data_IF_701102614185
#
_entry.id   IF_701102614185
#
_cell.length_a   1.000
_cell.length_b   1.000
_cell.length_c   1.000
_cell.angle_alpha   90.00
_cell.angle_beta   90.00
_cell.angle_gamma   90.00
#
_symmetry.space_group_name_H-M   'P 1'
#
loop_
_entity.id
_entity.type
_entity.pdbx_description
1 polymer ?
#
# COMPACT_ATOMS: atom_id res chain seq x y z
N UNK A 1 14.16 -0.13 8.29
CA UNK A 1 14.79 -1.39 8.39
C UNK A 1 15.89 -1.09 6.96
N UNK A 2 16.72 -1.96 7.06
CA UNK A 2 17.91 -1.43 5.85
C UNK A 2 17.75 -1.93 4.69
N UNK A 3 17.82 -1.05 3.27
CA UNK A 3 17.41 -1.67 1.65
C UNK A 3 17.93 -2.63 1.52
N UNK A 4 19.61 -3.06 2.07
CA UNK A 4 19.88 -4.37 1.71
C UNK A 4 19.52 -5.57 2.25
N UNK A 5 18.00 -5.58 3.17
CA UNK A 5 17.21 -7.05 3.94
C UNK A 5 16.04 -6.65 2.29
N UNK A 6 15.96 -6.02 1.61
CA UNK A 6 14.48 -6.33 0.93
C UNK A 6 15.46 -6.47 -0.17
N UNK A 7 16.62 -6.17 -0.42
CA UNK A 7 17.18 -6.40 -1.73
C UNK A 7 17.62 -8.06 -2.19
N UNK A 8 17.76 -8.74 -0.79
CA UNK A 8 17.96 -10.30 -0.61
C UNK A 8 16.78 -10.93 -0.38
N UNK A 9 15.52 -10.16 -0.26
CA UNK A 9 14.35 -10.83 -0.12
C UNK A 9 13.74 -11.46 -0.99
N UNK A 10 12.82 -12.72 -1.19
CA UNK A 10 12.22 -12.93 -2.69
C UNK A 10 10.66 -12.50 -2.72
N UNK A 11 10.54 -12.36 -3.86
CA UNK A 11 9.23 -11.94 -3.91
C UNK A 11 8.35 -12.16 -3.69
N UNK A 12 8.44 -13.21 -2.88
CA UNK A 12 7.31 -14.29 -1.42
C UNK A 12 7.16 -13.05 -0.68
N UNK A 13 8.83 -13.06 0.18
CA UNK A 13 8.66 -12.31 1.21
C UNK A 13 8.29 -10.92 1.37
N UNK A 14 8.68 -10.41 -0.05
CA UNK A 14 8.55 -8.99 -0.10
C UNK A 14 6.98 -8.60 0.31
N UNK A 15 6.08 -9.43 -1.13
CA UNK A 15 4.77 -9.67 -1.34
C UNK A 15 4.44 -9.52 0.66
N UNK A 16 4.88 -10.49 1.31
CA UNK A 16 4.29 -10.91 2.43
C UNK A 16 4.73 -9.78 3.39
N UNK A 17 5.63 -9.01 3.09
CA UNK A 17 6.44 -8.18 3.87
C UNK A 17 5.19 -7.13 4.26
N UNK A 18 5.00 -6.55 2.56
CA UNK A 18 4.04 -5.62 2.80
C UNK A 18 2.82 -6.05 3.33
N UNK A 19 2.21 -7.29 2.98
CA UNK A 19 1.26 -7.14 3.45
C UNK A 19 0.76 -7.35 4.89
N UNK A 20 1.93 -8.19 5.56
CA UNK A 20 1.75 -8.11 7.15
C UNK A 20 2.59 -6.53 7.91
N UNK A 21 3.28 -5.78 6.92
CA UNK A 21 3.21 -4.04 7.39
C UNK A 21 2.38 -3.41 7.41
N UNK A 22 1.55 -3.40 5.94
CA UNK A 22 -0.52 -2.69 5.69
C UNK A 22 -0.98 -3.02 6.87
N UNK A 23 -1.17 -4.49 8.00
CA UNK A 23 -1.67 -4.78 8.75
C UNK A 23 -1.21 -4.31 9.70
N UNK A 24 -0.26 -4.24 10.34
CA UNK A 24 0.70 -3.12 11.33
C UNK A 24 0.63 -1.68 11.28
N UNK A 25 0.29 -1.22 10.36
CA UNK A 25 -0.02 0.10 9.58
C UNK A 25 -1.25 0.72 10.19
N UNK A 26 -2.19 -0.25 9.84
CA UNK A 26 -4.08 -0.14 10.23
C UNK A 26 -3.88 0.19 11.85
N UNK A 27 -3.47 -0.85 12.26
CA UNK A 27 -3.87 -1.03 13.63
C UNK A 27 -3.15 -0.04 14.66
N UNK A 28 -1.79 0.33 13.93
CA UNK A 28 -1.45 1.49 14.50
C UNK A 28 -2.18 3.12 14.19
N UNK A 29 -2.45 3.00 12.97
CA UNK A 29 -3.68 4.08 13.07
C UNK A 29 -4.68 4.15 14.27
N UNK A 30 -4.94 2.99 14.32
CA UNK A 30 -6.34 2.93 15.31
C UNK A 30 -6.31 3.42 16.72
N UNK A 31 -4.91 2.55 17.12
CA UNK A 31 -4.01 2.64 18.33
C UNK A 31 -3.51 4.44 18.42
N UNK A 32 -3.68 5.07 17.89
CA UNK A 32 -3.23 6.50 17.45
C UNK A 32 -1.52 6.68 17.76
N UNK A 33 -0.83 5.50 17.58
CA UNK A 33 0.61 5.19 17.61
C UNK A 33 1.52 5.66 16.27
N UNK A 34 1.52 6.75 16.02
CA UNK A 34 1.95 7.23 15.01
C UNK A 34 3.63 7.01 14.56
N UNK A 35 4.34 6.63 15.65
CA UNK A 35 5.42 6.23 15.53
C UNK A 35 5.65 4.74 15.03
N UNK A 36 4.61 3.80 15.85
CA UNK A 36 4.77 2.20 14.98
C UNK A 36 4.29 2.48 13.61
N UNK A 37 3.18 3.04 13.43
CA UNK A 37 2.49 3.48 11.99
C UNK A 37 3.83 3.85 10.85
N UNK A 38 4.38 4.89 11.08
CA UNK A 38 5.56 5.31 10.68
C UNK A 38 6.30 4.57 10.24
N UNK A 39 6.89 3.67 10.96
CA UNK A 39 7.68 2.62 11.14
C UNK A 39 7.01 1.21 9.84
N UNK A 40 5.75 1.21 9.62
CA UNK A 40 5.16 0.09 9.09
C UNK A 40 4.97 1.02 7.96
N UNK A 41 5.07 1.82 7.50
CA UNK A 41 4.57 2.81 6.24
C UNK A 41 6.12 2.37 5.55
N UNK A 42 7.08 2.82 6.54
CA UNK A 42 8.28 2.56 5.98
C UNK A 42 9.21 1.25 5.37
N UNK A 43 8.38 0.34 5.83
CA UNK A 43 8.38 -0.98 5.38
C UNK A 43 7.39 -1.40 4.08
N UNK A 44 6.63 -0.72 4.43
CA UNK A 44 5.37 -1.09 2.44
C UNK A 44 6.23 -0.10 1.58
N UNK A 45 6.67 1.03 2.04
CA UNK A 45 7.76 1.52 1.02
C UNK A 45 8.76 0.74 0.68
N UNK A 46 9.68 0.26 1.20
CA UNK A 46 10.48 -0.53 1.20
C UNK A 46 10.42 -2.17 0.47
N UNK A 47 9.73 -2.33 0.58
CA UNK A 47 8.99 -3.65 -0.14
C UNK A 47 8.37 -3.37 -1.52
N UNK A 48 7.46 -1.88 -1.25
CA UNK A 48 6.99 -1.92 -2.61
C UNK A 48 7.81 -1.33 -3.98
N UNK A 49 9.50 -0.79 -3.07
CA UNK A 49 10.00 0.10 -4.27
C UNK A 49 11.11 -1.12 -4.83
N UNK A 50 11.23 -2.14 -4.25
CA UNK A 50 11.90 -3.52 -4.25
C UNK A 50 11.50 -4.19 -5.29
N UNK A 51 9.99 -4.43 -4.79
CA UNK A 51 9.02 -5.20 -6.20
C UNK A 51 9.17 -4.45 -7.25
N UNK A 52 8.94 -2.82 -7.27
CA UNK A 52 8.92 -2.34 -8.61
C UNK A 52 9.84 -2.24 -9.33
N UNK A 53 11.23 -2.30 -8.15
CA UNK A 53 13.11 -2.13 -9.19
C UNK A 53 12.78 -3.32 -9.79
N UNK A 54 12.54 -4.39 -9.46
CA UNK A 54 12.22 -6.09 -9.93
C UNK A 54 11.12 -6.24 -10.83
N UNK A 55 10.69 -5.40 -11.31
CA UNK A 55 9.11 -5.49 -11.82
C UNK A 55 8.31 -6.18 -11.64
N UNK A 56 8.20 -6.78 -10.42
CA UNK A 56 6.95 -7.49 -9.76
C UNK A 56 6.10 -7.12 -8.77
N UNK A 57 5.80 -6.02 -9.08
CA UNK A 57 4.39 -5.12 -8.48
C UNK A 57 3.01 -6.01 -8.45
N UNK A 58 3.01 -6.49 -9.74
CA UNK A 58 1.61 -7.48 -10.16
C UNK A 58 1.48 -8.41 -9.50
N UNK A 59 2.28 -8.58 -8.42
CA UNK A 59 2.10 -9.79 -7.38
C UNK A 59 1.45 -9.32 -6.24
N UNK A 60 1.27 -7.80 -6.07
CA UNK A 60 0.59 -7.40 -4.96
C UNK A 60 -0.92 -7.44 -5.54
N UNK A 61 -1.96 -7.65 -6.94
CA UNK A 61 -2.81 -7.67 -6.76
C UNK A 61 -3.76 -8.62 -6.40
N UNK A 62 -3.55 -10.10 -6.00
CA UNK A 62 -4.23 -10.68 -5.22
C UNK A 62 -4.56 -10.23 -3.68
N UNK A 63 -4.04 -9.38 -3.52
CA UNK A 63 -4.15 -8.41 -1.71
C UNK A 63 -4.93 -7.74 -2.03
N UNK A 64 -5.59 -7.08 -3.47
CA UNK A 64 -6.68 -6.49 -3.31
C UNK A 64 -8.24 -7.03 -3.13
N UNK A 65 -8.16 -8.26 -2.91
CA UNK A 65 -9.19 -9.24 -2.23
C UNK A 65 -8.98 -9.43 -0.81
N UNK A 66 -7.75 -8.65 0.34
CA UNK A 66 -7.92 -9.09 1.76
C UNK A 66 -9.16 -8.57 2.32
N UNK A 67 -8.92 -9.48 3.32
CA UNK A 67 -10.65 -9.12 4.38
C UNK A 67 -9.86 -7.84 5.07
N UNK A 68 -8.84 -7.58 5.31
CA UNK A 68 -8.08 -6.48 5.64
C UNK A 68 -7.99 -5.24 5.05
N UNK A 69 -8.98 -3.82 5.55
CA UNK A 69 -9.04 -2.71 4.65
C UNK A 69 -7.35 -2.07 4.74
N UNK A 70 -6.91 -1.95 5.20
CA UNK A 70 -6.09 -1.15 5.34
C UNK A 70 -4.94 -2.08 4.27
N UNK A 71 -4.71 -3.20 4.02
CA UNK A 71 -4.09 -4.27 2.72
C UNK A 71 -4.51 -3.45 1.33
N UNK A 72 -5.54 -3.16 1.66
CA UNK A 72 -6.72 -3.17 0.39
C UNK A 72 -6.29 -1.82 0.03
N UNK A 73 -6.39 -0.81 0.87
CA UNK A 73 -6.08 0.45 0.59
C UNK A 73 -4.55 0.71 -0.37
N UNK A 74 -3.67 0.28 0.69
CA UNK A 74 -1.99 0.07 0.07
C UNK A 74 -2.41 0.28 -1.10
N UNK A 75 -2.92 -1.11 -1.67
CA UNK A 75 -2.41 -2.19 -2.59
C UNK A 75 -2.83 -1.64 -3.96
N UNK A 76 -4.58 -0.97 -3.35
CA UNK A 76 -5.11 -0.08 -4.70
C UNK A 76 -4.59 1.03 -4.95
N UNK A 77 -4.15 2.07 -3.82
CA UNK A 77 -3.09 3.52 -3.95
C UNK A 77 -1.63 3.25 -4.90
N UNK A 78 -1.00 1.62 -4.55
CA UNK A 78 0.51 1.74 -5.43
C UNK A 78 -0.27 1.28 -7.10
N UNK A 79 -1.28 0.24 -7.25
CA UNK A 79 -1.95 -0.21 -8.25
C UNK A 79 -2.24 0.62 -9.33
N UNK A 80 -2.64 2.09 -8.70
CA UNK A 80 -2.84 2.91 -9.99
C UNK A 80 -1.70 3.16 -11.01
N UNK A 81 -0.41 2.87 -10.33
CA UNK A 81 0.58 3.16 -11.13
C UNK A 81 0.50 2.13 -12.30
N UNK A 82 0.32 0.60 -12.19
CA UNK A 82 0.51 -0.13 -12.71
C UNK A 82 -0.40 -0.86 -13.46
N UNK A 83 -1.61 -0.72 -12.49
CA UNK A 83 -2.88 -1.63 -12.97
C UNK A 83 -3.91 -0.95 -12.68
N UNK A 84 -4.06 0.42 -12.73
CA UNK A 84 -5.04 0.74 -12.38
C UNK A 84 -7.14 0.96 -12.57
N UNK A 85 -6.74 -0.04 -13.51
CA UNK A 85 -8.53 -0.49 -13.66
C UNK A 85 -8.42 -1.58 -12.75
N UNK A 86 -7.37 -2.18 -11.90
CA UNK A 86 -7.96 -3.04 -10.21
C UNK A 86 -7.98 -2.25 -9.45
N UNK A 87 -6.54 -0.92 -9.41
CA UNK A 87 -6.13 -0.19 -8.03
C UNK A 87 -8.02 0.67 -7.87
N UNK A 88 -8.35 1.67 -8.89
CA UNK A 88 -9.57 2.99 -9.40
C UNK A 88 -10.64 2.36 -8.15
N UNK A 89 -11.18 1.03 -8.73
CA UNK A 89 -12.40 0.58 -8.09
C UNK A 89 -12.20 0.70 -6.83
N UNK A 90 -11.27 0.42 -6.13
CA UNK A 90 -11.00 -0.63 -4.79
C UNK A 90 -11.20 1.07 -3.92
N UNK A 91 -10.35 1.77 -4.63
CA UNK A 91 -10.12 3.21 -3.65
C UNK A 91 -11.75 3.97 -4.17
N UNK A 92 -12.20 3.96 -4.95
CA UNK A 92 -13.45 4.77 -5.26
C UNK A 92 -14.51 3.78 -3.80
N UNK A 93 -14.32 2.84 -3.48
CA UNK A 93 -15.27 2.31 -3.01
C UNK A 93 -14.81 3.02 -1.19
N UNK A 94 -13.26 2.58 -1.19
CA UNK A 94 -12.63 3.15 -0.10
C UNK A 94 -13.04 4.73 0.50
N UNK A 95 -12.87 5.04 -0.36
CA UNK A 95 -13.24 7.04 -0.06
C UNK A 95 -14.57 6.86 0.50
N UNK A 96 -15.56 6.23 -0.18
CA UNK A 96 -17.22 6.33 0.32
C UNK A 96 -17.10 5.68 2.03
N UNK A 97 -16.17 5.79 2.77
CA UNK A 97 -16.21 4.80 3.93
C UNK A 97 -15.61 5.83 5.08
N UNK A 98 -16.21 6.11 6.19
CA UNK A 98 -15.58 6.76 7.51
C UNK A 98 -14.08 6.34 7.72
N UNK A 99 -12.76 7.53 8.31
CA UNK A 99 -11.97 6.64 8.54
C UNK A 99 -10.42 7.25 7.76
N UNK A 100 -9.55 6.81 8.26
CA UNK A 100 -8.88 7.26 8.02
C UNK A 100 -8.27 6.22 6.28
N UNK A 101 -8.69 5.60 6.16
CA UNK A 101 -8.72 4.60 4.87
C UNK A 101 -9.31 5.20 3.69
N UNK A 102 -10.71 6.01 4.09
CA UNK A 102 -11.84 6.77 3.43
C UNK A 102 -10.80 7.65 3.08
N UNK A 103 -10.54 8.60 3.49
CA UNK A 103 -9.86 10.35 3.49
C UNK A 103 -8.31 9.77 3.27
N UNK A 104 -7.53 9.07 3.32
CA UNK A 104 -6.54 8.35 2.12
C UNK A 104 -6.65 8.17 0.63
N UNK A 105 -7.34 7.46 1.01
CA UNK A 105 -8.21 7.00 -0.47
C UNK A 105 -8.65 8.26 -1.82
N UNK A 106 -9.44 9.10 -0.74
CA UNK A 106 -9.65 10.12 -1.59
C UNK A 106 -9.08 11.03 -1.99
N UNK A 107 -7.47 11.22 -1.24
CA UNK A 107 -6.63 12.19 -1.16
C UNK A 107 -5.77 11.28 -2.65
N UNK A 108 -5.72 10.23 -2.20
CA UNK A 108 -5.15 9.69 -3.33
C UNK A 108 -5.88 9.58 -4.94
N UNK A 109 -7.04 9.57 -5.15
CA UNK A 109 -7.69 9.35 -6.23
C UNK A 109 -7.42 10.82 -6.69
N UNK A 110 -7.77 11.86 -6.04
CA UNK A 110 -7.50 13.47 -6.01
C UNK A 110 -6.20 13.30 -7.14
N UNK A 111 -4.80 12.96 -5.99
CA UNK A 111 -3.35 13.27 -7.06
C UNK A 111 -4.05 12.85 -8.01
N UNK A 112 -4.28 11.42 -7.95
CA UNK A 112 -4.09 10.63 -8.93
C UNK A 112 -4.45 11.31 -10.76
N UNK A 113 -5.80 11.73 -10.36
CA UNK A 113 -6.94 12.39 -11.49
C UNK A 113 -6.26 13.43 -12.38
N UNK A 114 -5.56 14.46 -11.16
CA UNK A 114 -4.76 15.26 -11.13
C UNK A 114 -3.40 15.20 -11.74
N UNK A 115 -2.93 14.13 -11.77
CA UNK A 115 -1.63 13.54 -12.57
C UNK A 115 -0.27 13.92 -11.19
N UNK A 116 -0.88 14.52 -9.90
CA UNK A 116 0.20 15.13 -9.15
C UNK A 116 0.74 14.34 -8.12
N UNK A 117 0.13 12.82 -8.55
CA UNK A 117 0.34 11.63 -7.25
C UNK A 117 1.49 11.13 -7.93
N UNK A 118 2.29 10.85 -6.71
CA UNK A 118 3.80 10.12 -6.66
C UNK A 118 3.80 8.73 -6.20
N UNK A 119 4.59 8.30 -7.00
CA UNK A 119 4.95 6.56 -6.18
C UNK A 119 6.05 6.55 -5.33
N UNK A 120 6.55 5.90 -4.31
CA UNK A 120 7.72 6.01 -4.06
C UNK A 120 8.66 5.23 -4.66
#
# INVERSE_FOLDING_TARGET
MSTRRFQKASIEELVQWYEESAIAHGQALDAADSRSANRAADKIIGAYRELRSRGATSQLLPLLQSKNESVRSHVAAHALEFAPEFGEPVLLWIAKRPGFNGIAAFYALKSWREGTLKFP
#
